data_IF_770941774423
#
_entry.id   IF_770941774423
#
_cell.length_a   1.000
_cell.length_b   1.000
_cell.length_c   1.000
_cell.angle_alpha   90.00
_cell.angle_beta   90.00
_cell.angle_gamma   90.00
#
_symmetry.space_group_name_H-M   'P 1'
#
loop_
_entity.id
_entity.type
_entity.pdbx_description
1 polymer ?
#
# COMPACT_ATOMS: atom_id res chain seq x y z
N UNK A 1 -12.46 11.83 -9.31
CA UNK A 1 -11.02 11.73 -9.85
C UNK A 1 -10.93 10.29 -10.29
N UNK A 2 -9.95 10.05 -11.04
CA UNK A 2 -9.24 9.42 -11.91
C UNK A 2 -8.76 8.01 -10.73
N UNK A 3 -9.73 6.80 -10.87
CA UNK A 3 -8.92 5.47 -10.01
C UNK A 3 -7.67 5.29 -9.92
N UNK A 4 -7.15 5.15 -8.80
CA UNK A 4 -5.71 4.98 -8.28
C UNK A 4 -5.53 3.37 -7.92
N UNK A 5 -6.69 2.98 -7.31
CA UNK A 5 -6.52 1.34 -6.70
C UNK A 5 -7.97 1.37 -6.46
N UNK A 6 -7.85 -0.60 -7.04
CA UNK A 6 -8.59 -1.14 -7.17
C UNK A 6 -8.53 -2.25 -5.82
N UNK A 7 -9.51 -2.63 -5.34
CA UNK A 7 -9.21 -3.94 -4.22
C UNK A 7 -10.45 -4.72 -4.69
N UNK A 8 -10.45 -6.04 -5.21
CA UNK A 8 -11.29 -7.08 -4.91
C UNK A 8 -10.59 -8.02 -4.36
N UNK A 9 -11.91 -9.07 -4.39
CA UNK A 9 -11.40 -10.72 -3.83
C UNK A 9 -12.83 -10.92 -3.13
N UNK A 10 -12.03 -11.15 -1.66
CA UNK A 10 -12.64 -11.55 -0.41
C UNK A 10 -12.87 -10.38 0.17
N UNK A 11 -14.17 -9.49 -0.33
CA UNK A 11 -14.16 -8.29 0.74
C UNK A 11 -15.41 -8.09 0.99
N UNK A 12 -16.11 -7.40 1.34
CA UNK A 12 -17.61 -6.84 1.93
C UNK A 12 -18.28 -5.67 1.33
N UNK A 13 -16.60 -4.29 1.32
CA UNK A 13 -17.54 -3.23 1.41
C UNK A 13 -17.14 -2.88 0.23
N UNK A 14 -17.97 -2.97 -0.74
CA UNK A 14 -17.65 -2.59 -2.40
C UNK A 14 -18.31 -1.09 -2.73
N UNK A 15 -17.88 -0.78 -3.56
CA UNK A 15 -18.84 0.51 -4.03
C UNK A 15 -18.99 0.63 -6.08
N UNK A 16 -18.34 -0.40 -6.43
CA UNK A 16 -18.53 -0.95 -7.60
C UNK A 16 -18.80 -2.51 -7.60
N UNK A 17 -19.78 -2.75 -8.70
CA UNK A 17 -19.73 -4.21 -8.60
C UNK A 17 -18.86 -5.00 -8.40
N UNK A 18 -18.48 -6.03 -7.37
CA UNK A 18 -17.56 -6.58 -7.26
C UNK A 18 -16.04 -5.71 -6.58
N UNK A 19 -15.71 -4.80 -6.46
CA UNK A 19 -14.76 -4.34 -5.91
C UNK A 19 -15.22 -3.36 -5.19
N UNK A 20 -13.57 -2.32 -4.50
CA UNK A 20 -14.19 -0.90 -3.93
C UNK A 20 -12.50 -0.27 -5.04
N UNK A 21 -13.00 0.60 -5.21
CA UNK A 21 -12.03 1.68 -6.20
C UNK A 21 -11.98 2.91 -5.34
N UNK A 22 -10.68 3.44 -5.27
CA UNK A 22 -10.55 4.45 -4.13
C UNK A 22 -9.37 5.42 -5.62
N UNK A 23 -9.89 7.37 -5.69
CA UNK A 23 -9.06 7.88 -6.47
C UNK A 23 -8.37 7.93 -5.25
N UNK A 24 -7.53 9.71 -5.47
CA UNK A 24 -6.94 10.00 -4.58
C UNK A 24 -7.14 10.51 -3.47
N UNK A 25 -8.44 11.44 -3.47
CA UNK A 25 -8.95 12.06 -2.29
C UNK A 25 -9.98 11.17 -1.55
N UNK A 26 -10.51 10.13 -2.32
CA UNK A 26 -10.99 8.84 -1.02
C UNK A 26 -9.73 8.14 -0.33
N UNK A 27 -8.47 7.93 -0.50
CA UNK A 27 -7.56 7.58 -0.18
C UNK A 27 -7.19 8.35 0.92
N UNK A 28 -6.96 9.68 0.58
CA UNK A 28 -6.67 10.43 1.89
C UNK A 28 -8.13 11.06 2.95
N UNK A 29 -9.40 10.40 2.19
CA UNK A 29 -9.97 10.63 3.63
C UNK A 29 -10.18 9.40 4.54
N UNK A 30 -9.28 8.41 4.29
CA UNK A 30 -8.94 7.53 5.50
C UNK A 30 -7.91 8.21 6.00
N UNK A 31 -7.53 7.39 7.35
CA UNK A 31 -6.40 7.89 8.38
C UNK A 31 -5.41 7.69 7.67
N UNK A 32 -4.88 9.02 7.64
CA UNK A 32 -3.26 8.57 7.24
C UNK A 32 -2.19 8.73 8.31
N UNK A 33 -1.34 7.50 8.17
CA UNK A 33 0.00 7.97 8.74
C UNK A 33 1.08 8.31 7.97
N UNK A 34 2.09 8.65 8.98
CA UNK A 34 2.90 9.02 8.44
C UNK A 34 4.62 9.08 9.34
N UNK A 35 5.58 8.12 8.31
CA UNK A 35 6.66 7.96 9.00
C UNK A 35 7.89 8.03 8.13
N UNK A 36 9.34 8.46 9.12
CA UNK A 36 10.57 8.49 8.76
C UNK A 36 10.91 7.18 8.74
N UNK A 37 11.45 7.29 7.16
CA UNK A 37 12.53 5.99 7.17
C UNK A 37 13.40 5.99 6.07
N UNK A 38 14.97 5.28 6.15
CA UNK A 38 15.51 4.56 4.78
C UNK A 38 14.99 3.83 3.98
N UNK A 39 15.22 4.08 3.00
CA UNK A 39 14.87 2.89 1.96
C UNK A 39 16.22 2.03 1.20
N UNK A 40 16.28 0.83 0.90
CA UNK A 40 17.18 0.91 -0.28
C UNK A 40 17.27 1.52 -1.86
N UNK A 41 16.08 2.00 -2.01
CA UNK A 41 15.59 3.01 -3.10
C UNK A 41 16.04 4.24 -3.07
N UNK A 42 16.06 4.75 -1.95
CA UNK A 42 16.37 6.54 -2.29
C UNK A 42 17.60 6.46 -1.01
N UNK A 43 17.72 7.89 -1.57
CA UNK A 43 19.24 8.76 -0.32
C UNK A 43 18.70 8.67 0.78
N UNK A 44 19.16 8.80 2.01
CA UNK A 44 18.57 9.58 3.00
C UNK A 44 16.99 9.12 3.73
N UNK A 45 16.83 10.03 4.75
CA UNK A 45 15.64 9.68 4.95
C UNK A 45 14.48 10.35 4.38
N UNK A 46 13.11 9.88 4.29
CA UNK A 46 12.32 10.15 3.41
C UNK A 46 11.20 10.38 4.62
N UNK A 47 9.93 10.67 4.12
CA UNK A 47 8.79 11.44 5.16
C UNK A 47 7.89 10.70 4.58
N UNK A 48 7.73 9.53 4.71
CA UNK A 48 6.23 8.80 3.93
C UNK A 48 4.98 8.79 4.77
N UNK A 49 3.66 9.27 3.82
CA UNK A 49 2.55 9.79 4.21
C UNK A 49 1.69 8.64 3.12
N UNK A 50 0.66 8.20 4.01
CA UNK A 50 -0.17 7.21 3.51
C UNK A 50 -1.38 6.28 4.11
N UNK A 51 -2.44 5.51 3.83
CA UNK A 51 -2.80 5.04 4.45
C UNK A 51 -2.20 3.70 4.90
N UNK A 52 -1.97 2.98 6.38
CA UNK A 52 -2.27 2.10 6.61
C UNK A 52 -2.39 0.57 5.86
N UNK A 53 -2.38 0.00 5.48
CA UNK A 53 -2.82 -1.18 4.64
C UNK A 53 -3.35 -1.79 5.75
N UNK A 54 -3.44 -2.01 6.96
CA UNK A 54 -4.19 -2.36 8.12
C UNK A 54 -5.73 -1.55 8.36
N UNK A 55 -5.49 -0.48 8.03
CA UNK A 55 -6.91 0.37 7.76
C UNK A 55 -7.74 0.49 6.60
N UNK A 56 -7.21 0.23 5.64
CA UNK A 56 -7.56 -0.24 4.16
C UNK A 56 -8.36 -1.67 4.23
N UNK A 57 -7.93 -2.54 4.71
CA UNK A 57 -8.29 -4.30 5.05
C UNK A 57 -9.82 -3.72 5.89
N UNK A 58 -9.53 -3.19 7.11
CA UNK A 58 -10.66 -2.67 7.36
C UNK A 58 -11.53 -2.23 6.61
N UNK A 59 -11.38 -1.05 5.95
CA UNK A 59 -12.14 -0.36 5.18
C UNK A 59 -13.12 -0.98 4.24
N UNK A 60 -12.39 -1.96 3.59
CA UNK A 60 -13.17 -2.98 3.02
C UNK A 60 -13.94 -4.02 3.19
N UNK A 61 -13.41 -4.45 4.59
CA UNK A 61 -13.98 -5.63 5.37
C UNK A 61 -13.10 -6.91 4.68
N UNK A 62 -11.78 -7.15 4.34
CA UNK A 62 -11.10 -8.20 3.69
C UNK A 62 -11.26 -9.44 4.80
N UNK A 63 -11.34 -10.03 4.43
CA UNK A 63 -10.89 -11.62 5.09
C UNK A 63 -10.17 -12.60 3.93
N UNK A 64 -9.14 -13.42 4.17
CA UNK A 64 -8.17 -13.69 4.15
C UNK A 64 -6.89 -14.09 4.64
N UNK A 65 -5.99 -14.84 3.53
CA UNK A 65 -4.68 -14.97 4.29
C UNK A 65 -3.73 -14.12 3.19
N UNK A 66 -3.92 -13.85 1.95
CA UNK A 66 -2.92 -13.37 1.33
C UNK A 66 -3.44 -12.31 0.34
N UNK A 67 -2.56 -11.23 0.11
CA UNK A 67 -3.05 -9.77 -0.85
C UNK A 67 -2.00 -10.09 -1.72
N UNK A 68 -2.79 -10.29 -3.06
CA UNK A 68 -2.28 -10.25 -4.26
C UNK A 68 -1.86 -8.68 -4.65
N UNK A 69 -1.23 -7.66 -4.49
CA UNK A 69 -0.61 -6.88 -5.27
C UNK A 69 -0.04 -6.28 -6.63
N UNK A 70 -0.84 -5.78 -7.37
CA UNK A 70 -0.20 -5.65 -9.02
C UNK A 70 -0.23 -4.22 -9.45
N UNK A 71 1.19 -4.23 -9.91
CA UNK A 71 1.51 -2.74 -10.11
C UNK A 71 1.15 -1.77 -11.52
N UNK A 72 1.11 -1.02 -12.15
CA UNK A 72 0.44 -0.15 -13.43
C UNK A 72 0.81 -1.35 -14.25
N UNK A 73 2.20 -1.93 -14.35
CA UNK A 73 2.89 -2.59 -15.42
C UNK A 73 2.53 -4.18 -15.36
N UNK A 74 1.30 -4.76 -14.34
CA UNK A 74 1.22 -5.94 -14.36
C UNK A 74 2.10 -6.72 -12.93
N UNK A 75 2.92 -6.17 -12.97
CA UNK A 75 4.13 -7.07 -12.20
C UNK A 75 3.37 -7.32 -10.33
N UNK A 76 3.45 -8.85 -10.40
CA UNK A 76 2.52 -8.95 -8.88
C UNK A 76 3.22 -9.86 -7.61
N UNK A 77 3.20 -9.00 -6.54
CA UNK A 77 3.76 -10.07 -5.60
C UNK A 77 2.49 -10.57 -4.14
N UNK A 78 2.72 -11.19 -3.75
CA UNK A 78 1.97 -12.21 -2.95
C UNK A 78 2.33 -11.05 -1.19
N UNK A 79 1.09 -10.29 -0.60
CA UNK A 79 1.99 -9.92 1.28
C UNK A 79 0.65 -10.35 1.43
N UNK A 80 1.44 -11.67 2.51
CA UNK A 80 0.63 -11.74 3.87
C UNK A 80 -0.12 -11.09 4.68
N UNK A 81 -1.53 -11.59 4.74
CA UNK A 81 -2.19 -10.69 5.72
C UNK A 81 -1.75 -10.38 6.60
N UNK A 82 -0.85 -11.47 7.52
CA UNK A 82 -0.15 -11.14 9.25
C UNK A 82 0.70 -9.69 8.95
N UNK A 83 1.30 -9.20 7.45
CA UNK A 83 2.10 -8.19 7.21
C UNK A 83 0.66 -6.80 7.50
N UNK A 84 -0.46 -6.83 7.14
CA UNK A 84 -1.29 -5.70 7.91
C UNK A 84 -1.68 -5.47 9.04
N UNK A 85 -0.55 -4.80 9.75
CA UNK A 85 -0.80 -4.86 11.13
C UNK A 85 -0.47 -3.28 11.58
N UNK A 86 -0.85 -2.40 12.65
CA UNK A 86 -0.75 -1.54 13.52
C UNK A 86 0.50 -1.25 13.19
N UNK A 87 1.12 -0.16 12.79
CA UNK A 87 2.88 0.21 12.67
C UNK A 87 3.55 -0.58 11.87
N UNK A 88 2.19 -1.05 10.46
CA UNK A 88 3.03 -1.77 9.67
C UNK A 88 3.64 -0.89 8.36
N UNK A 89 3.00 -1.79 7.55
CA UNK A 89 3.65 -0.67 6.11
C UNK A 89 2.35 0.12 5.75
N UNK A 90 2.41 0.82 4.93
CA UNK A 90 1.64 1.58 4.53
C UNK A 90 1.75 2.01 2.94
N UNK A 91 -0.01 2.05 2.17
CA UNK A 91 0.21 2.66 1.05
C UNK A 91 0.46 4.45 0.83
N UNK A 92 2.00 4.36 0.68
CA UNK A 92 2.39 5.65 0.68
C UNK A 92 1.87 6.54 -0.57
N UNK A 93 1.51 8.07 -0.51
CA UNK A 93 0.67 8.74 -1.49
C UNK A 93 1.36 9.87 -1.38
N UNK A 94 2.79 10.22 -0.54
CA UNK A 94 3.59 11.10 -0.60
C UNK A 94 4.97 10.31 0.00
N UNK A 95 5.51 11.77 -0.57
CA UNK A 95 6.74 11.25 -0.42
C UNK A 95 7.22 13.12 0.40
N UNK A 96 7.42 13.09 1.52
CA UNK A 96 8.28 14.73 1.71
C UNK A 96 7.12 15.94 1.80
N UNK A 97 5.82 15.24 1.38
CA UNK A 97 5.02 16.33 1.56
C UNK A 97 4.59 16.26 -0.01
N UNK A 98 4.61 15.97 -0.72
CA UNK A 98 4.57 15.51 -2.28
C UNK A 98 3.82 14.43 -2.39
N UNK A 99 2.88 14.59 -4.04
CA UNK A 99 2.64 13.24 -4.45
C UNK A 99 3.67 12.52 -5.08
N UNK A 100 3.78 11.06 -5.12
CA UNK A 100 4.69 10.70 -6.24
C UNK A 100 3.94 10.76 -7.88
N UNK A 101 5.14 10.89 -8.63
CA UNK A 101 4.19 10.79 -10.16
C UNK A 101 4.76 9.39 -10.21
N UNK A 102 4.36 8.81 -11.62
CA UNK A 102 4.22 7.57 -12.02
C UNK A 102 6.03 7.20 -12.19
N UNK A 103 6.76 8.08 -13.05
CA UNK A 103 7.81 8.06 -13.19
C UNK A 103 8.98 7.90 -11.88
N UNK A 104 8.35 7.91 -10.77
CA UNK A 104 8.93 8.28 -9.72
C UNK A 104 8.32 7.31 -8.25
N UNK A 105 8.04 6.34 -8.97
CA UNK A 105 7.41 5.44 -8.11
C UNK A 105 5.63 5.31 -7.50
N UNK A 106 5.05 6.48 -8.27
CA UNK A 106 3.97 6.75 -7.95
C UNK A 106 2.98 6.01 -8.52
N UNK A 107 1.55 5.96 -8.79
CA UNK A 107 0.66 6.78 -7.49
C UNK A 107 0.98 6.38 -5.97
N UNK A 108 1.01 4.63 -6.03
CA UNK A 108 0.86 4.32 -4.64
C UNK A 108 2.00 3.56 -4.51
N UNK A 109 3.01 3.35 -3.27
CA UNK A 109 3.82 2.57 -3.09
C UNK A 109 4.02 1.96 -1.76
N UNK A 110 3.66 0.68 -1.65
CA UNK A 110 4.16 -0.19 -0.56
C UNK A 110 5.19 0.04 0.51
N UNK A 111 5.34 0.86 1.50
CA UNK A 111 6.44 1.32 2.15
C UNK A 111 6.27 0.31 3.60
N UNK A 112 7.34 -0.25 3.80
CA UNK A 112 7.21 -0.95 5.49
C UNK A 112 8.24 0.75 6.31
N UNK A 113 8.26 0.45 7.61
CA UNK A 113 8.85 1.47 8.25
C UNK A 113 9.84 0.56 8.78
N UNK A 114 11.24 0.49 7.67
CA UNK A 114 12.26 -0.51 7.67
C UNK A 114 13.20 0.04 8.84
N UNK A 115 13.42 1.30 9.15
CA UNK A 115 14.30 2.06 10.31
C UNK A 115 13.44 1.84 11.48
N UNK A 116 12.60 1.88 11.71
CA UNK A 116 11.95 1.39 13.36
C UNK A 116 11.47 -0.10 13.81
N UNK A 117 12.05 -1.24 12.95
CA UNK A 117 12.04 -2.39 13.33
C UNK A 117 13.06 -3.06 12.04
N UNK A 118 13.83 -3.87 12.67
CA UNK A 118 14.94 -4.59 11.79
C UNK A 118 14.48 -5.93 11.22
N UNK A 119 13.18 -6.13 11.79
CA UNK A 119 12.37 -7.13 11.11
C UNK A 119 11.83 -6.66 9.80
N UNK A 120 11.81 -5.71 9.40
CA UNK A 120 11.67 -5.57 8.07
C UNK A 120 12.82 -4.99 7.14
N UNK A 121 13.98 -5.15 7.34
CA UNK A 121 15.21 -5.05 6.70
C UNK A 121 15.46 -6.25 6.45
N UNK A 122 14.83 -7.08 5.26
CA UNK A 122 15.07 -8.15 4.63
C UNK A 122 14.52 -8.51 3.19
N UNK A 123 15.18 -9.27 2.80
CA UNK A 123 15.22 -9.45 1.14
C UNK A 123 13.53 -9.69 0.21
N UNK A 124 12.87 -10.17 1.79
CA UNK A 124 11.39 -10.63 1.79
C UNK A 124 10.56 -9.49 1.97
N UNK A 125 10.41 -8.79 2.35
CA UNK A 125 10.60 -7.59 2.87
C UNK A 125 10.34 -6.83 2.03
N UNK A 126 11.56 -6.46 1.28
CA UNK A 126 11.94 -5.64 0.01
C UNK A 126 11.17 -5.77 -1.11
N UNK A 127 10.92 -7.25 -1.14
CA UNK A 127 10.47 -7.96 -2.41
C UNK A 127 8.80 -7.70 -2.31
N UNK A 128 8.38 -7.55 -1.03
CA UNK A 128 6.53 -6.82 -0.50
C UNK A 128 6.44 -5.33 -0.80
N UNK A 129 7.72 -4.81 -0.57
CA UNK A 129 7.70 -2.96 -1.21
C UNK A 129 7.46 -2.72 -2.55
N UNK A 130 6.26 -2.85 -3.18
CA UNK A 130 5.73 -2.84 -4.23
C UNK A 130 5.70 -1.57 -4.71
N UNK A 131 5.94 -0.79 -6.06
CA UNK A 131 5.62 0.72 -6.34
C UNK A 131 4.70 0.50 -7.54
N UNK A 132 4.41 1.98 -7.62
CA UNK A 132 3.39 1.84 -9.02
C UNK A 132 1.97 1.25 -8.80
N UNK A 133 1.99 1.35 -7.74
CA UNK A 133 0.78 0.20 -6.70
C UNK A 133 -0.68 0.24 -7.72
N UNK A 134 -1.56 -0.59 -8.38
CA UNK A 134 -2.83 -0.35 -9.14
C UNK A 134 -3.91 -1.24 -8.27
N UNK A 135 -3.63 -2.42 -8.08
CA UNK A 135 -4.35 -3.16 -7.43
C UNK A 135 -4.00 -4.13 -6.65
N UNK A 136 -5.16 -4.47 -5.59
CA UNK A 136 -5.23 -5.43 -4.37
C UNK A 136 -6.11 -6.60 -4.47
N UNK A 137 -5.86 -7.70 -4.57
CA UNK A 137 -6.88 -8.74 -4.62
C UNK A 137 -6.49 -9.82 -3.01
N UNK A 138 -7.65 -9.66 -2.51
CA UNK A 138 -7.91 -10.52 -1.21
C UNK A 138 -8.13 -12.12 -1.67
N UNK A 139 -7.44 -12.67 -1.22
CA UNK A 139 -7.32 -14.07 -1.34
C UNK A 139 -7.90 -15.13 -0.27
N UNK A 140 -7.85 -16.10 -0.30
CA UNK A 140 -8.24 -17.01 1.13
C UNK A 140 -7.22 -18.00 1.26
#
# INVERSE_FOLDING_TARGET
GAVVLTVNGNIHNTNIEGAAVFDMAMLKALPATTFSTTTIWTEGVGQFTGVQLSDLIKAVAAEGFTLKATAINDYTIEIPMSDAIDGGPILAYEIDGKEMSVRKKGPLWIVYPYDLDNRYQSETIYSRSIWQLSSIEVQQ
#
